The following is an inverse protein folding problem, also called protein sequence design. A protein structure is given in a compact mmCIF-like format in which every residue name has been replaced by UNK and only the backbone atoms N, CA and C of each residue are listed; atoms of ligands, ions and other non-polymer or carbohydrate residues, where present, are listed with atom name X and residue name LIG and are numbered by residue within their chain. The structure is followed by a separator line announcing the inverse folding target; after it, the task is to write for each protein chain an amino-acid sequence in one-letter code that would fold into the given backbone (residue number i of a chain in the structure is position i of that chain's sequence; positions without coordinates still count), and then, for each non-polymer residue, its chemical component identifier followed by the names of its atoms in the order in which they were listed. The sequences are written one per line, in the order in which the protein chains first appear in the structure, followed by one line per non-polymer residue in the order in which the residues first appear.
data_IF_082755123626
#
_entry.id   IF_082755123626
#
_cell.length_a   1.000
_cell.length_b   1.000
_cell.length_c   1.000
_cell.angle_alpha   90.00
_cell.angle_beta   90.00
_cell.angle_gamma   90.00
#
_symmetry.space_group_name_H-M   'P 1'
#
loop_
_entity.id
_entity.type
_entity.pdbx_description
1 polymer ?
#
# COMPACT_ATOMS: atom_id res chain seq x y z
N UNK A 1 -6.25 -12.29 15.58
CA UNK A 1 -7.70 -12.73 15.57
C UNK A 1 -8.97 -11.37 15.30
N UNK A 2 -8.38 -10.43 16.00
CA UNK A 2 -9.42 -8.90 16.22
C UNK A 2 -9.35 -8.33 14.93
N UNK A 3 -8.40 -8.05 14.63
CA UNK A 3 -7.56 -6.94 13.35
C UNK A 3 -7.84 -7.86 12.08
N UNK A 4 -7.80 -9.03 12.06
CA UNK A 4 -8.74 -10.07 10.99
C UNK A 4 -10.00 -9.81 10.35
N UNK A 5 -11.14 -9.90 11.59
CA UNK A 5 -11.84 -9.82 11.72
C UNK A 5 -12.39 -8.60 11.20
N UNK A 6 -11.94 -7.51 11.96
CA UNK A 6 -12.04 -5.87 11.82
C UNK A 6 -12.16 -5.29 9.88
N UNK A 7 -11.12 -6.10 9.37
CA UNK A 7 -10.58 -6.05 8.07
C UNK A 7 -11.59 -6.48 6.79
N UNK A 8 -11.85 -7.97 7.37
CA UNK A 8 -12.68 -9.01 6.57
C UNK A 8 -13.66 -8.70 6.22
N UNK A 9 -14.37 -7.47 6.22
CA UNK A 9 -15.73 -6.91 6.18
C UNK A 9 -16.14 -7.86 4.88
N UNK A 10 -17.36 -8.23 4.97
CA UNK A 10 -18.10 -8.71 3.79
C UNK A 10 -18.07 -8.04 2.54
N UNK A 11 -17.85 -6.97 2.41
CA UNK A 11 -17.85 -6.04 1.36
C UNK A 11 -16.52 -5.48 1.13
N UNK A 12 -15.50 -6.30 1.22
CA UNK A 12 -13.90 -6.58 1.01
C UNK A 12 -13.76 -7.40 0.57
N UNK A 13 -14.45 -8.21 0.73
CA UNK A 13 -14.26 -10.11 0.56
C UNK A 13 -15.05 -10.64 -0.84
N UNK A 14 -14.29 -10.96 -1.91
CA UNK A 14 -15.20 -11.64 -3.29
C UNK A 14 -15.34 -13.22 -2.37
N UNK A 15 -16.36 -14.05 -3.96
CA UNK A 15 -16.37 -15.07 -3.14
C UNK A 15 -16.04 -15.92 -4.67
N UNK A 16 -15.24 -17.25 -4.48
CA UNK A 16 -14.60 -17.98 -5.74
C UNK A 16 -14.88 -18.94 -5.48
N UNK A 17 -15.14 -19.70 -7.05
CA UNK A 17 -15.27 -21.08 -6.57
C UNK A 17 -13.83 -22.29 -7.12
N UNK A 18 -14.21 -23.12 -6.39
CA UNK A 18 -12.73 -23.90 -6.17
C UNK A 18 -13.66 -25.19 -6.65
N UNK A 19 -12.59 -26.33 -6.58
CA UNK A 19 -13.31 -27.73 -6.66
C UNK A 19 -14.06 -28.45 -5.23
N UNK A 20 -13.37 -27.67 -3.73
CA UNK A 20 -14.22 -28.32 -2.67
C UNK A 20 -15.32 -27.26 -2.63
N UNK A 21 -15.74 -26.42 -3.50
CA UNK A 21 -17.01 -25.03 -3.28
C UNK A 21 -16.42 -24.10 -3.12
N UNK A 22 -17.20 -22.76 -2.75
CA UNK A 22 -16.89 -21.51 -2.66
C UNK A 22 -16.20 -21.30 -1.37
N UNK A 23 -15.52 -20.60 -1.88
CA UNK A 23 -14.29 -19.86 -0.66
C UNK A 23 -14.50 -18.01 -0.51
N UNK A 24 -14.14 -17.57 0.50
CA UNK A 24 -14.37 -16.15 0.70
C UNK A 24 -12.69 -16.21 0.21
N UNK A 25 -12.11 -14.77 -0.17
CA UNK A 25 -11.11 -14.24 -1.18
C UNK A 25 -10.90 -12.61 -0.69
N UNK A 26 -9.91 -12.07 -0.30
CA UNK A 26 -9.80 -10.55 -0.43
C UNK A 26 -10.00 -10.29 -2.26
N UNK A 27 -10.67 -8.77 -1.53
CA UNK A 27 -11.14 -7.79 -2.91
C UNK A 27 -10.05 -7.54 -3.39
N UNK A 28 -9.58 -6.69 -4.34
CA UNK A 28 -8.38 -6.16 -4.93
C UNK A 28 -7.89 -4.89 -3.34
N UNK A 29 -8.87 -4.35 -3.40
CA UNK A 29 -8.38 -3.07 -2.20
C UNK A 29 -7.98 -3.63 -0.83
N UNK A 30 -8.53 -4.57 -0.10
CA UNK A 30 -8.21 -5.34 0.73
C UNK A 30 -6.47 -5.85 0.19
N UNK A 31 -6.34 -6.71 -0.39
CA UNK A 31 -5.08 -7.37 -1.28
C UNK A 31 -3.96 -6.21 -1.24
N UNK A 32 -4.24 -5.11 -2.15
CA UNK A 32 -2.92 -3.82 -2.10
C UNK A 32 -2.63 -3.13 -0.95
N UNK A 33 -3.85 -3.07 -0.16
CA UNK A 33 -3.50 -2.58 1.59
C UNK A 33 -2.57 -3.54 2.29
N UNK A 34 -2.84 -4.57 2.42
CA UNK A 34 -2.64 -6.11 3.27
C UNK A 34 -1.14 -6.28 2.63
N UNK A 35 -0.87 -5.92 0.97
CA UNK A 35 0.51 -6.10 0.45
C UNK A 35 1.56 -5.01 0.95
N UNK A 36 0.62 -4.03 0.91
CA UNK A 36 1.40 -2.53 1.22
C UNK A 36 1.76 -2.62 3.26
N UNK A 37 1.06 -3.27 4.23
CA UNK A 37 1.13 -3.43 5.65
C UNK A 37 2.12 -4.74 5.47
N UNK A 38 2.59 -5.47 4.92
CA UNK A 38 3.23 -6.70 5.10
C UNK A 38 4.52 -6.91 3.84
N UNK A 39 4.59 -5.45 3.63
CA UNK A 39 5.38 -5.59 2.26
C UNK A 39 6.89 -6.58 2.30
N UNK A 40 7.40 -6.84 3.42
CA UNK A 40 8.41 -8.07 3.87
C UNK A 40 7.45 -9.48 3.66
N UNK A 41 6.18 -9.74 3.28
CA UNK A 41 5.66 -10.85 2.74
C UNK A 41 5.34 -10.85 1.78
N UNK A 42 5.77 -9.91 0.69
CA UNK A 42 5.06 -9.02 -0.42
C UNK A 42 6.71 -9.22 -1.39
N UNK A 43 7.86 -9.72 -1.38
CA UNK A 43 9.11 -9.16 -1.69
C UNK A 43 9.33 -8.23 -1.55
N UNK A 44 9.27 -7.66 -0.22
CA UNK A 44 9.62 -6.11 -0.32
C UNK A 44 9.32 -4.77 -0.79
N UNK A 45 9.47 -4.12 -0.68
CA UNK A 45 8.77 -2.68 -1.63
C UNK A 45 8.34 -2.87 -2.93
N UNK A 46 9.39 -3.22 -3.61
CA UNK A 46 9.98 -3.52 -5.16
C UNK A 46 8.39 -4.58 -5.79
N UNK A 47 8.47 -5.61 -4.76
CA UNK A 47 7.05 -6.50 -5.12
C UNK A 47 5.98 -5.96 -4.44
N UNK A 48 5.68 -4.87 -3.97
CA UNK A 48 4.55 -4.15 -3.53
C UNK A 48 4.19 -3.18 -4.59
N UNK A 49 5.11 -2.67 -5.61
CA UNK A 49 5.07 -2.13 -6.38
C UNK A 49 4.98 -2.48 -7.75
N UNK A 50 5.47 -3.76 -7.71
CA UNK A 50 5.06 -4.68 -9.06
C UNK A 50 3.23 -5.14 -9.19
N UNK A 51 2.72 -5.56 -7.60
CA UNK A 51 1.33 -6.01 -7.23
C UNK A 51 0.41 -4.55 -7.43
N UNK A 52 0.90 -3.22 -7.15
CA UNK A 52 0.23 -2.11 -7.35
C UNK A 52 0.33 -2.03 -9.10
N UNK A 53 1.44 -1.95 -9.66
CA UNK A 53 1.54 -1.97 -11.24
C UNK A 53 -0.11 -3.12 -11.88
N UNK A 54 0.21 -4.09 -11.56
CA UNK A 54 -0.59 -5.16 -11.88
C UNK A 54 -1.87 -5.44 -11.75
N UNK A 55 -2.13 -4.75 -10.23
CA UNK A 55 -3.71 -4.96 -9.89
C UNK A 55 -4.42 -3.64 -9.39
N UNK A 56 -3.65 -2.43 -9.83
CA UNK A 56 -3.59 -1.03 -8.61
C UNK A 56 -5.41 -0.58 -9.68
N UNK A 57 -5.32 -0.68 -10.67
CA UNK A 57 -6.16 -0.09 -11.99
C UNK A 57 -7.53 -0.86 -11.68
N UNK A 58 -7.66 -1.99 -11.48
CA UNK A 58 -8.66 -2.45 -11.07
C UNK A 58 -9.64 -2.40 -9.89
N UNK A 59 -8.69 -1.50 -8.68
CA UNK A 59 -9.22 -0.93 -7.22
C UNK A 59 -10.63 -0.40 -7.68
N UNK A 60 -11.27 0.05 -6.93
CA UNK A 60 -12.44 0.51 -7.28
C UNK A 60 -11.87 1.54 -5.71
N UNK A 61 -11.95 3.07 -6.03
CA UNK A 61 -11.10 4.01 -5.58
C UNK A 61 -12.20 4.49 -3.80
N UNK A 62 -13.24 4.53 -4.05
CA UNK A 62 -14.46 5.19 -2.89
C UNK A 62 -14.18 3.48 -1.87
N UNK A 63 -14.07 2.42 -2.61
CA UNK A 63 -14.19 1.21 -1.65
C UNK A 63 -12.37 0.78 -1.12
N UNK A 64 -11.66 1.50 -2.02
CA UNK A 64 -10.24 1.50 -1.23
C UNK A 64 -10.05 2.36 -0.69
N UNK A 65 -10.31 3.58 -0.21
CA UNK A 65 -10.32 4.61 0.53
C UNK A 65 -11.27 4.31 1.91
N UNK A 66 -11.96 3.61 1.34
CA UNK A 66 -12.94 2.88 2.92
C UNK A 66 -12.23 2.11 3.55
N UNK A 67 -11.57 0.80 2.97
CA UNK A 67 -11.08 0.08 3.34
C UNK A 67 -9.78 0.67 3.97
N UNK A 68 -8.97 1.53 3.63
CA UNK A 68 -7.53 2.34 4.25
C UNK A 68 -8.18 2.80 5.30
N UNK A 69 -8.93 3.23 5.71
CA UNK A 69 -9.21 3.60 7.15
C UNK A 69 -9.21 2.70 8.50
N UNK A 70 -8.72 1.32 8.02
CA UNK A 70 -8.24 -0.17 9.06
C UNK A 70 -7.25 -0.17 9.06
N UNK A 71 -6.47 0.68 8.19
CA UNK A 71 -4.78 0.17 7.89
C UNK A 71 -4.27 1.34 8.96
N UNK A 72 -2.90 1.29 9.27
CA UNK A 72 -1.55 2.57 9.91
C UNK A 72 -1.59 3.44 8.63
N UNK A 73 -1.63 4.48 8.78
CA UNK A 73 -1.37 5.24 7.84
C UNK A 73 -0.25 5.34 6.78
N UNK A 74 1.01 4.63 7.82
CA UNK A 74 2.21 4.63 6.72
C UNK A 74 2.05 3.87 5.92
N UNK A 75 1.39 2.51 6.10
CA UNK A 75 0.91 1.59 4.98
C UNK A 75 -0.06 2.31 4.24
N UNK A 76 -0.68 3.16 3.97
CA UNK A 76 -1.53 4.16 3.05
C UNK A 76 -0.65 4.81 2.26
N UNK A 77 0.14 5.27 2.47
CA UNK A 77 0.93 6.27 2.82
C UNK A 77 2.00 5.94 1.26
N UNK A 78 2.41 4.53 2.01
CA UNK A 78 3.14 3.89 1.02
C UNK A 78 2.56 3.33 -0.33
N UNK A 79 1.28 2.64 0.06
CA UNK A 79 0.77 1.87 -1.21
C UNK A 79 0.03 3.61 -2.07
N UNK A 80 -0.74 4.47 -1.79
CA UNK A 80 -0.63 5.31 -2.71
C UNK A 80 0.63 6.09 -3.56
N UNK A 81 1.88 6.16 -2.75
CA UNK A 81 3.04 6.44 -3.08
C UNK A 81 3.11 5.45 -4.72
N UNK A 82 3.26 4.44 -4.37
CA UNK A 82 3.70 3.23 -5.18
C UNK A 82 2.37 3.06 -6.48
N UNK A 83 1.10 3.70 -6.10
CA UNK A 83 -0.27 3.66 -7.08
C UNK A 83 0.40 5.22 -8.07
N UNK A 84 0.90 5.97 -7.57
CA UNK A 84 1.67 6.86 -8.38
C UNK A 84 2.15 6.35 -9.13
N UNK A 85 3.43 6.21 -8.84
CA UNK A 85 4.33 5.25 -9.51
C UNK A 85 4.05 4.41 -10.81
N UNK A 86 2.99 3.80 -10.09
CA UNK A 86 2.03 2.98 -11.56
C UNK A 86 1.54 3.70 -12.39
N UNK A 87 1.17 4.80 -12.42
CA UNK A 87 -0.08 5.91 -13.02
C UNK A 87 -1.91 5.38 -12.70
N UNK A 88 -1.89 4.88 -11.48
CA UNK A 88 -3.38 4.81 -10.96
C UNK A 88 -3.42 6.09 -10.32
N UNK A 89 -3.41 7.10 -11.07
CA UNK A 89 -3.60 8.19 -10.54
C UNK A 89 -5.36 8.35 -9.31
N UNK A 90 -6.25 7.90 -10.60
CA UNK A 90 -7.31 7.96 -9.38
C UNK A 90 -7.61 7.24 -8.11
N UNK A 91 -6.92 6.30 -7.90
CA UNK A 91 -6.90 5.00 -6.84
C UNK A 91 -6.10 5.75 -5.95
N UNK A 92 -4.72 6.62 -6.19
CA UNK A 92 -3.54 7.06 -5.84
C UNK A 92 -4.70 8.53 -4.95
N UNK A 93 -5.26 8.93 -5.38
CA UNK A 93 -6.06 10.33 -5.13
C UNK A 93 -7.39 10.29 -3.85
N UNK A 94 -7.44 8.86 -3.75
CA UNK A 94 -8.56 8.55 -3.26
C UNK A 94 -8.03 8.11 -1.71
N UNK A 95 -6.47 7.53 -1.77
CA UNK A 95 -6.10 8.08 -0.42
C UNK A 95 -4.90 9.03 0.01
N UNK A 96 -4.87 9.96 -0.65
CA UNK A 96 -4.35 11.27 -0.43
C UNK A 96 -5.18 11.99 1.40
N UNK A 97 -6.38 11.89 1.39
CA UNK A 97 -7.31 12.36 2.64
C UNK A 97 -5.98 12.01 4.23
N UNK A 98 -5.86 10.29 3.55
CA UNK A 98 -5.22 10.10 5.11
C UNK A 98 -3.52 10.61 5.43
N UNK A 99 -3.24 11.39 4.44
CA UNK A 99 -1.34 11.93 4.25
C UNK A 99 -1.97 13.27 5.04
N UNK A 100 -2.92 14.03 5.13
CA UNK A 100 -3.44 15.16 5.84
C UNK A 100 -3.51 15.39 7.62
N UNK A 101 -3.43 13.59 7.87
CA UNK A 101 -3.07 13.25 9.42
C UNK A 101 -1.47 13.12 9.47
N UNK A 102 -0.68 13.22 8.76
CA UNK A 102 0.63 12.47 9.09
C UNK A 102 1.55 14.21 9.35
N UNK A 103 1.89 13.85 10.45
CA UNK A 103 3.06 15.29 10.76
C UNK A 103 4.54 15.75 10.25
N UNK A 104 4.87 14.12 9.66
CA UNK A 104 6.08 13.96 9.66
C UNK A 104 6.28 12.88 8.57
N UNK A 105 7.30 13.29 7.92
CA UNK A 105 7.80 12.00 6.68
C UNK A 105 8.22 10.72 7.26
N UNK A 106 7.67 9.92 6.85
CA UNK A 106 8.23 8.38 7.21
C UNK A 106 8.85 7.55 6.24
N UNK A 107 9.86 6.89 6.63
CA UNK A 107 10.37 5.87 5.64
C UNK A 107 9.61 5.04 4.87
N UNK A 108 9.97 5.04 2.87
CA UNK A 108 9.46 4.06 2.80
C UNK A 108 9.44 2.47 3.22
N UNK A 109 10.65 1.98 3.18
CA UNK A 109 11.18 1.43 4.13
C UNK A 109 11.87 1.03 5.19
N UNK A 110 10.87 1.19 6.42
CA UNK A 110 11.95 0.91 7.78
C UNK A 110 12.33 0.17 8.27
N UNK A 111 12.79 -0.84 7.62
CA UNK A 111 13.78 -1.53 7.54
C UNK A 111 14.95 -1.30 7.17
N UNK A 112 15.38 -0.23 5.84
CA UNK A 112 16.47 -0.17 5.40
C UNK A 112 17.03 1.81 6.64
N UNK A 113 17.98 0.69 7.14
CA UNK A 113 18.79 1.90 7.58
C UNK A 113 19.59 2.51 7.34
N UNK A 114 20.02 4.32 7.12
CA UNK A 114 21.70 4.38 6.33
C UNK A 114 22.42 3.73 7.32
N UNK A 115 23.50 3.60 6.73
CA UNK A 115 24.73 3.62 7.58
C UNK A 115 25.46 4.44 8.28
N UNK A 116 25.34 5.32 8.06
CA UNK A 116 25.36 6.80 8.44
C UNK A 116 24.79 7.92 8.19
N UNK A 117 24.82 8.43 9.44
CA UNK A 117 23.56 9.43 9.68
C UNK A 117 23.42 10.65 8.59
N UNK A 118 24.29 10.82 8.10
CA UNK A 118 24.97 12.21 7.13
C UNK A 118 23.79 11.54 5.82
N UNK A 119 23.96 10.33 5.60
CA UNK A 119 23.39 9.64 4.16
C UNK A 119 21.92 9.73 4.58
N UNK A 120 21.62 9.94 5.25
CA UNK A 120 20.04 9.82 5.80
C UNK A 120 19.05 10.97 5.22
N UNK A 121 20.26 12.39 5.14
CA UNK A 121 19.67 13.50 4.59
C UNK A 121 20.03 13.78 3.49
N UNK A 122 20.47 13.07 2.37
CA UNK A 122 20.49 12.87 0.97
C UNK A 122 19.18 12.00 0.33
N UNK A 123 18.42 11.65 1.43
CA UNK A 123 17.23 10.50 0.15
C UNK A 123 16.19 11.26 0.14
N UNK A 124 15.94 11.43 -0.66
CA UNK A 124 14.88 11.86 -1.64
C UNK A 124 13.40 11.81 -0.80
N UNK A 125 12.74 12.75 -0.70
CA UNK A 125 11.66 13.40 0.07
C UNK A 125 10.47 13.44 -0.84
N UNK A 126 9.61 12.48 -1.10
CA UNK A 126 8.24 12.85 -1.67
C UNK A 126 7.02 13.31 -0.94
N UNK A 127 6.76 14.89 -1.29
CA UNK A 127 5.99 15.67 -0.31
C UNK A 127 4.51 15.45 -0.44
N UNK A 128 4.26 14.80 -1.81
CA UNK A 128 3.09 14.61 -1.54
C UNK A 128 2.17 13.47 -0.49
N UNK A 129 3.18 12.16 -0.59
CA UNK A 129 2.77 11.09 0.36
C UNK A 129 3.74 11.44 1.89
N UNK A 130 4.91 12.62 2.09
CA UNK A 130 5.58 12.93 3.22
C UNK A 130 6.43 11.57 2.97
N UNK A 131 6.71 11.00 2.14
CA UNK A 131 7.53 10.17 2.36
C UNK A 131 9.33 10.28 2.51
N UNK A 132 9.94 9.53 3.08
CA UNK A 132 11.54 9.30 2.54
C UNK A 132 11.75 8.22 1.72
N UNK A 133 12.23 8.34 0.74
CA UNK A 133 12.58 7.33 -0.58
C UNK A 133 13.85 6.85 -0.34
N UNK A 134 13.81 5.66 0.90
CA UNK A 134 15.31 5.40 1.42
C UNK A 134 15.53 3.91 0.91
N UNK A 135 14.66 3.70 -0.45
CA UNK A 135 15.35 2.26 -1.30
C UNK A 135 14.82 3.09 -2.91
N UNK A 136 15.54 2.32 -3.76
CA UNK A 136 14.87 2.31 -5.25
C UNK A 136 13.43 1.75 -5.20
N UNK A 137 12.51 2.14 -5.93
CA UNK A 137 11.13 1.73 -6.45
C UNK A 137 11.46 1.59 -8.25
N UNK A 138 11.81 0.33 -8.40
CA UNK A 138 12.04 -0.74 -9.60
C UNK A 138 10.08 -1.12 -10.00
N UNK A 139 10.50 -0.95 -11.11
CA UNK A 139 8.86 -1.59 -11.88
C UNK A 139 9.23 -1.91 -13.10
N UNK A 140 8.98 -2.93 -13.42
CA UNK A 140 8.91 -3.71 -15.12
C UNK A 140 7.79 -3.34 -15.26
N UNK A 141 8.13 -2.17 -16.63
CA UNK A 141 7.40 -1.44 -17.38
C UNK A 141 6.82 -2.57 -18.94
#
# INVERSE_FOLDING_TARGET
PKAFIKLNQPNQLNKMKSDAGFAQVAGVELTLLDCARYFHKASGINGVAQIAKDIGAKAEPRVLAKAAAAYENSSVRRLGYLLDRAGHVRQANALEPFVKEAKTAAPLDPSVKPLIESLAESHEKNTKWKLVINVPVEIDF
#
